data_IF_134600866156
#
_entry.id   IF_134600866156
#
_cell.length_a   1.000
_cell.length_b   1.000
_cell.length_c   1.000
_cell.angle_alpha   90.00
_cell.angle_beta   90.00
_cell.angle_gamma   90.00
#
_symmetry.space_group_name_H-M   'P 1'
#
loop_
_entity.id
_entity.type
_entity.pdbx_description
1 polymer ?
#
# COMPACT_ATOMS: atom_id res chain seq x y z
N UNK A 1 -16.32 1.53 -11.70
CA UNK A 1 -16.76 1.52 -10.75
C UNK A 1 -15.64 1.34 -8.91
N UNK A 2 -15.26 0.22 -9.13
CA UNK A 2 -13.74 -0.02 -8.41
C UNK A 2 -12.56 0.51 -8.42
N UNK A 3 -12.42 0.87 -9.40
CA UNK A 3 -10.85 1.82 -9.78
C UNK A 3 -10.90 3.29 -9.38
N UNK A 4 -12.20 4.14 -8.92
CA UNK A 4 -12.67 5.44 -8.87
C UNK A 4 -11.88 4.77 -7.32
N UNK A 5 -12.32 3.83 -7.01
CA UNK A 5 -12.54 4.43 -5.12
C UNK A 5 -10.49 3.88 -4.68
N UNK A 6 -9.55 2.96 -5.07
CA UNK A 6 -8.55 3.18 -4.94
C UNK A 6 -7.55 3.99 -5.35
N UNK A 7 -8.37 4.96 -6.66
CA UNK A 7 -7.33 6.27 -6.53
C UNK A 7 -7.83 7.30 -5.56
N UNK A 8 -9.03 6.89 -5.55
CA UNK A 8 -9.47 8.34 -4.17
C UNK A 8 -8.38 7.93 -2.63
N UNK A 9 -8.78 6.76 -2.69
CA UNK A 9 -7.70 6.25 -1.62
C UNK A 9 -6.45 6.68 -1.30
N UNK A 10 -5.53 6.78 -2.82
CA UNK A 10 -4.04 7.27 -2.96
C UNK A 10 -4.02 8.53 -2.96
N UNK A 11 -4.96 9.39 -3.21
CA UNK A 11 -4.96 10.80 -3.67
C UNK A 11 -5.34 11.11 -2.02
N UNK A 12 -6.23 10.70 -0.99
CA UNK A 12 -6.38 11.21 0.61
C UNK A 12 -4.91 11.12 0.67
N UNK A 13 -4.22 9.36 0.79
CA UNK A 13 -3.23 9.69 1.62
C UNK A 13 -2.13 10.59 1.00
N UNK A 14 -1.70 11.06 -0.45
CA UNK A 14 -0.75 11.82 -0.49
C UNK A 14 -1.36 12.85 -0.22
N UNK A 15 -2.41 13.59 0.40
CA UNK A 15 -2.62 14.93 0.79
C UNK A 15 -2.07 14.80 2.24
N UNK A 16 -2.15 13.22 2.84
CA UNK A 16 -1.32 13.31 4.23
C UNK A 16 -0.27 13.28 4.53
N UNK A 17 0.55 12.74 3.38
CA UNK A 17 1.89 12.35 2.88
C UNK A 17 2.20 14.33 3.32
N UNK A 18 1.80 15.05 2.11
CA UNK A 18 1.99 16.10 1.78
C UNK A 18 1.78 17.28 2.91
N UNK A 19 0.86 17.11 4.18
CA UNK A 19 1.00 17.88 5.03
C UNK A 19 1.62 17.48 6.12
N UNK A 20 2.39 16.70 5.99
CA UNK A 20 4.15 16.09 6.53
C UNK A 20 5.01 16.22 6.23
N UNK A 21 4.98 16.89 5.07
CA UNK A 21 6.42 17.66 4.36
C UNK A 21 6.82 16.14 3.71
N UNK A 22 6.01 14.75 3.60
CA UNK A 22 6.94 13.87 2.92
C UNK A 22 6.59 13.14 1.39
N UNK A 23 7.39 13.31 0.67
CA UNK A 23 7.54 13.17 -0.70
C UNK A 23 6.92 11.45 -1.24
N UNK A 24 6.69 10.89 -0.39
CA UNK A 24 5.95 9.80 -0.46
C UNK A 24 5.69 8.95 0.73
N UNK A 25 5.73 7.02 0.43
CA UNK A 25 5.37 6.45 1.37
C UNK A 25 5.43 5.07 0.75
N UNK A 26 6.60 4.06 1.71
CA UNK A 26 6.69 2.53 1.21
C UNK A 26 6.13 1.73 2.11
N UNK A 27 4.90 0.99 1.47
CA UNK A 27 3.66 0.28 2.23
C UNK A 27 4.36 -1.43 2.08
N UNK A 28 4.61 -2.19 3.24
CA UNK A 28 4.65 -3.83 3.31
C UNK A 28 3.78 -4.40 3.61
N UNK A 29 3.09 -3.63 4.45
CA UNK A 29 2.46 -4.25 5.25
C UNK A 29 0.82 -4.61 4.35
N UNK A 30 0.45 -6.01 4.27
CA UNK A 30 -0.44 -6.68 3.29
C UNK A 30 -1.67 -6.04 3.62
N UNK A 31 -2.33 -5.67 4.65
CA UNK A 31 -3.43 -4.86 4.95
C UNK A 31 -3.83 -3.08 4.39
N UNK A 32 -2.21 -2.58 4.21
CA UNK A 32 -2.38 -1.19 3.97
C UNK A 32 -1.96 -1.66 2.39
N UNK A 33 -1.62 -2.36 1.76
CA UNK A 33 -1.15 -2.99 0.45
C UNK A 33 -2.24 -2.93 -0.55
N UNK A 34 -3.54 -3.77 0.39
CA UNK A 34 -4.42 -4.41 0.17
C UNK A 34 -5.80 -3.22 -0.03
N UNK A 35 -5.35 -2.36 1.23
CA UNK A 35 -6.28 -1.27 0.93
C UNK A 35 -6.21 -0.23 -0.27
N UNK A 36 -4.46 0.36 -0.42
CA UNK A 36 -4.42 1.41 -1.51
C UNK A 36 -4.35 0.69 -3.13
N UNK A 37 -4.09 -0.89 -2.92
CA UNK A 37 -3.87 -1.58 -4.33
C UNK A 37 -5.21 -2.17 -4.60
N UNK A 38 -5.91 -3.01 -3.88
CA UNK A 38 -6.76 -3.62 -3.89
C UNK A 38 -6.47 -5.28 -4.22
N UNK A 39 -5.21 -5.29 -4.18
CA UNK A 39 -4.19 -6.39 -4.30
C UNK A 39 -4.59 -7.56 -2.61
N UNK A 40 -4.96 -9.10 -3.28
CA UNK A 40 -5.15 -9.83 -1.75
C UNK A 40 -4.36 -10.79 -2.07
N UNK A 41 -2.91 -10.77 -2.66
CA UNK A 41 -2.14 -11.83 -2.58
C UNK A 41 -1.55 -11.73 -1.35
N UNK A 42 -0.56 -12.56 -1.04
CA UNK A 42 0.50 -13.05 -0.24
C UNK A 42 2.24 -12.42 -0.06
N UNK A 43 2.06 -11.60 -0.77
CA UNK A 43 3.59 -10.79 -1.45
C UNK A 43 3.10 -9.79 -2.39
N UNK A 44 3.24 -8.47 -1.66
CA UNK A 44 3.45 -7.36 -2.26
C UNK A 44 3.92 -6.43 -1.64
N UNK A 45 4.30 -5.31 -2.07
CA UNK A 45 4.54 -3.73 -1.52
C UNK A 45 3.99 -2.74 -2.36
N UNK A 46 3.59 -1.41 -2.08
CA UNK A 46 3.32 -0.44 -2.80
C UNK A 46 4.02 0.77 -2.07
N UNK A 47 4.75 1.49 -3.18
CA UNK A 47 5.44 2.86 -3.28
C UNK A 47 4.59 3.79 -3.66
N UNK A 48 4.25 5.23 -3.21
CA UNK A 48 3.57 5.89 -3.40
C UNK A 48 4.36 7.38 -3.42
N UNK A 49 4.25 8.20 -4.37
CA UNK A 49 4.56 9.51 -4.72
C UNK A 49 3.82 10.31 -4.64
N UNK A 50 4.67 11.19 -4.85
CA UNK A 50 3.67 13.02 -5.04
C UNK A 50 3.18 12.60 -6.11
N UNK A 51 3.78 12.04 -7.63
CA UNK A 51 3.04 12.28 -9.08
C UNK A 51 2.81 10.58 -9.32
N UNK A 52 3.43 9.48 -8.57
CA UNK A 52 3.76 8.03 -9.16
C UNK A 52 2.61 6.87 -8.19
N UNK A 53 2.48 6.12 -8.49
CA UNK A 53 2.32 4.79 -7.25
C UNK A 53 2.54 3.54 -8.08
N UNK A 54 3.33 2.93 -7.34
CA UNK A 54 3.99 2.09 -7.85
C UNK A 54 3.59 0.48 -7.10
N UNK A 55 3.23 -0.75 -7.65
CA UNK A 55 3.15 -1.84 -6.87
C UNK A 55 3.89 -2.58 -7.29
N UNK A 56 4.26 -3.33 -6.40
CA UNK A 56 5.89 -4.14 -6.37
C UNK A 56 5.82 -6.01 -6.13
N UNK A 57 5.54 -6.70 -6.98
CA UNK A 57 5.26 -7.90 -6.41
C UNK A 57 6.23 -8.79 -7.00
N UNK A 58 6.26 -10.27 -6.65
CA UNK A 58 6.72 -11.61 -7.36
C UNK A 58 6.03 -12.23 -9.31
N UNK A 59 6.63 -12.84 -9.94
CA UNK A 59 6.22 -13.70 -10.94
C UNK A 59 4.84 -14.31 -10.77
N UNK A 60 4.91 -14.83 -9.32
CA UNK A 60 3.26 -15.74 -9.10
C UNK A 60 2.29 -14.72 -9.56
N UNK A 61 2.26 -13.68 -8.89
CA UNK A 61 1.60 -12.47 -8.59
C UNK A 61 0.84 -11.86 -10.22
N UNK A 62 1.25 -12.20 -11.34
CA UNK A 62 1.39 -11.17 -12.89
C UNK A 62 -0.17 -11.11 -13.02
N UNK A 63 -0.69 -12.33 -13.26
CA UNK A 63 -1.61 -12.24 -13.40
C UNK A 63 -3.08 -12.24 -12.52
N UNK A 64 -2.57 -12.01 -11.27
CA UNK A 64 -3.48 -12.16 -10.23
C UNK A 64 -3.40 -10.19 -10.14
N UNK A 65 -2.35 -9.99 -9.85
CA UNK A 65 -2.61 -8.47 -9.86
C UNK A 65 -2.65 -7.70 -11.56
N UNK A 66 -2.42 -8.21 -12.43
CA UNK A 66 -2.65 -7.64 -13.87
C UNK A 66 -4.43 -7.41 -13.16
N UNK A 67 -5.38 -8.10 -12.60
CA UNK A 67 -6.79 -8.42 -12.88
C UNK A 67 -7.50 -7.22 -11.57
N UNK A 68 -6.32 -7.45 -10.38
CA UNK A 68 -6.92 -6.49 -9.30
C UNK A 68 -6.25 -5.22 -8.84
N UNK A 69 -5.13 -4.81 -9.44
CA UNK A 69 -4.46 -3.37 -9.58
C UNK A 69 -4.61 -2.80 -10.63
N UNK A 70 -5.34 -1.82 -10.59
CA UNK A 70 -6.37 -1.03 -11.98
C UNK A 70 -5.36 0.32 -11.87
N UNK A 71 -4.66 0.73 -10.55
CA UNK A 71 -4.52 2.51 -10.75
C UNK A 71 -3.36 2.90 -10.00
N UNK A 72 -2.58 1.87 -10.28
CA UNK A 72 -0.57 1.67 -10.07
C UNK A 72 0.10 1.34 -11.49
N UNK A 73 0.98 1.90 -11.58
CA UNK A 73 2.12 1.13 -12.47
C UNK A 73 2.68 -0.63 -11.54
N UNK A 74 2.63 -1.62 -12.49
CA UNK A 74 3.07 -3.02 -12.16
C UNK A 74 4.54 -3.06 -12.47
N UNK A 75 5.05 -3.62 -11.04
CA UNK A 75 6.59 -3.95 -11.47
C UNK A 75 6.61 -5.38 -11.05
N UNK A 76 6.66 -6.43 -11.67
CA UNK A 76 6.50 -7.88 -11.17
C UNK A 76 7.81 -8.26 -11.93
N UNK A 77 8.92 -8.97 -10.89
CA UNK A 77 9.93 -9.40 -11.47
C UNK A 77 10.40 -10.56 -10.13
N UNK A 78 11.39 -11.41 -10.59
CA UNK A 78 12.13 -11.86 -9.98
C UNK A 78 13.43 -11.42 -8.34
N UNK A 79 13.12 -11.39 -7.27
CA UNK A 79 14.02 -10.79 -6.25
C UNK A 79 13.09 -9.95 -5.35
N UNK A 80 14.06 -9.64 -4.58
CA UNK A 80 13.14 -8.70 -3.36
C UNK A 80 12.82 -7.42 -4.07
N UNK A 81 11.71 -6.99 -3.26
CA UNK A 81 10.88 -5.58 -3.63
C UNK A 81 12.16 -4.41 -3.10
N UNK A 82 13.02 -4.45 -2.73
CA UNK A 82 13.73 -3.58 -2.84
C UNK A 82 15.21 -3.13 -3.75
N UNK A 83 15.52 -4.43 -4.52
CA UNK A 83 15.91 -4.20 -5.54
C UNK A 83 15.04 -4.14 -6.93
N UNK A 84 14.12 -4.60 -6.76
CA UNK A 84 13.25 -4.01 -8.42
C UNK A 84 13.17 -2.69 -7.81
N UNK A 85 12.66 -1.98 -7.41
CA UNK A 85 12.33 -0.45 -6.67
C UNK A 85 13.88 0.36 -7.06
N UNK A 86 15.04 0.09 -6.60
CA UNK A 86 16.76 0.40 -7.18
C UNK A 86 16.83 -0.47 -8.87
N UNK A 87 16.73 -1.22 -9.07
CA UNK A 87 17.03 -1.00 -10.83
C UNK A 87 15.92 -0.23 -11.48
N UNK A 88 14.57 -0.04 -11.47
CA UNK A 88 14.14 0.52 -12.26
C UNK A 88 13.99 2.26 -11.49
N UNK A 89 14.86 2.35 -10.96
CA UNK A 89 15.00 4.07 -9.94
C UNK A 89 13.76 4.50 -9.83
N UNK A 90 12.83 4.02 -9.04
CA UNK A 90 11.64 4.17 -8.28
C UNK A 90 11.57 5.41 -7.52
N UNK A 91 12.74 5.66 -7.11
CA UNK A 91 12.88 6.60 -6.07
C UNK A 91 14.30 6.98 -6.24
N UNK A 92 14.31 8.64 -6.22
CA UNK A 92 14.97 9.37 -6.56
C UNK A 92 16.01 9.90 -5.02
N UNK A 93 17.54 10.48 -5.07
CA UNK A 93 17.94 11.01 -4.17
C UNK A 93 17.54 12.11 -3.69
N UNK A 94 17.80 12.07 -2.68
CA UNK A 94 17.32 13.70 -1.79
C UNK A 94 15.49 13.89 -1.08
N UNK A 95 14.84 12.61 -1.45
CA UNK A 95 13.56 12.62 -1.44
C UNK A 95 13.37 12.12 0.35
N UNK A 96 12.42 12.76 0.83
CA UNK A 96 11.92 12.43 2.12
C UNK A 96 10.76 11.67 2.03
N UNK A 97 10.97 10.70 2.27
CA UNK A 97 9.83 8.99 2.73
C UNK A 97 9.77 8.81 3.50
N UNK A 98 8.78 8.04 3.60
CA UNK A 98 7.93 7.51 4.87
C UNK A 98 8.55 5.64 4.93
N UNK A 99 7.85 5.08 5.75
CA UNK A 99 7.62 4.06 5.88
C UNK A 99 6.72 3.58 7.16
N UNK A 100 6.08 2.37 7.10
CA UNK A 100 4.85 1.64 7.67
C UNK A 100 6.23 1.43 9.77
N UNK A 101 6.22 2.42 10.89
CA UNK A 101 6.85 1.98 11.83
C UNK A 101 6.70 1.08 12.41
N UNK A 102 5.29 0.75 12.40
CA UNK A 102 4.80 -0.67 13.59
C UNK A 102 4.85 -1.68 12.88
N UNK A 103 4.94 -1.63 11.33
CA UNK A 103 4.40 -2.94 10.57
C UNK A 103 6.19 -3.24 9.83
N UNK A 104 7.61 -2.55 10.02
CA UNK A 104 8.49 -2.75 9.25
C UNK A 104 9.69 -3.28 10.17
N UNK A 105 10.14 -4.36 9.86
CA UNK A 105 11.45 -4.93 11.02
C UNK A 105 12.37 -4.27 10.66
N UNK A 106 13.03 -4.54 11.76
CA UNK A 106 14.57 -4.36 11.44
C UNK A 106 15.22 -4.08 10.22
N UNK A 107 15.41 -5.38 9.82
CA UNK A 107 15.49 -5.40 8.56
C UNK A 107 15.35 -5.08 7.25
N UNK A 108 13.84 -5.12 7.43
CA UNK A 108 13.38 -4.39 6.27
C UNK A 108 14.02 -2.97 6.04
N UNK A 109 13.80 -2.36 7.60
CA UNK A 109 14.27 -0.85 7.48
C UNK A 109 15.66 -0.70 7.51
N UNK A 110 17.15 -1.98 7.59
CA UNK A 110 17.98 -1.76 7.32
C UNK A 110 17.88 -1.73 5.87
N UNK A 111 17.00 -2.88 5.11
CA UNK A 111 17.35 -3.33 3.62
C UNK A 111 16.87 -1.83 2.58
N UNK A 112 16.00 -1.10 3.35
CA UNK A 112 15.85 0.32 2.64
C UNK A 112 17.16 1.24 2.57
N UNK A 113 17.37 1.48 3.84
CA UNK A 113 18.41 2.44 4.05
C UNK A 113 19.93 2.19 3.84
N UNK A 114 20.07 1.41 3.48
CA UNK A 114 21.05 0.21 2.61
C UNK A 114 21.06 0.81 1.38
N UNK A 115 20.24 0.31 0.89
CA UNK A 115 19.71 0.49 -0.50
C UNK A 115 19.68 1.74 -1.31
N UNK A 116 19.17 2.31 -0.19
CA UNK A 116 19.08 4.13 -0.63
C UNK A 116 19.36 5.20 0.34
N UNK A 117 20.76 5.11 0.25
CA UNK A 117 21.29 6.04 1.32
C UNK A 117 21.59 7.20 1.61
N UNK A 118 20.54 8.21 -0.03
CA UNK A 118 20.27 9.53 -0.22
C UNK A 118 19.36 9.85 0.21
N UNK A 119 18.11 8.88 0.51
CA UNK A 119 16.92 9.29 1.13
C UNK A 119 16.86 9.36 2.84
N UNK A 120 15.68 10.71 3.10
CA UNK A 120 15.51 10.50 4.16
C UNK A 120 14.11 9.81 4.38
N UNK A 121 14.76 8.49 5.30
CA UNK A 121 13.57 7.65 6.00
C UNK A 121 13.08 8.09 7.12
N UNK A 122 11.91 8.32 7.18
CA UNK A 122 10.79 9.19 8.54
C UNK A 122 10.03 7.28 8.93
N UNK A 123 10.38 6.80 9.32
CA UNK A 123 9.25 6.62 10.52
C UNK A 123 8.18 6.91 10.77
N UNK A 124 6.72 6.58 10.65
CA UNK A 124 5.45 7.05 10.41
C UNK A 124 4.91 6.29 10.94
N UNK A 125 3.66 6.17 12.15
CA UNK A 125 2.51 5.32 12.55
C UNK A 125 1.04 6.02 12.11
N UNK A 126 -0.08 5.11 12.27
CA UNK A 126 -0.89 5.12 12.36
C UNK A 126 -1.71 6.00 11.02
N UNK A 127 -1.08 6.46 10.08
CA UNK A 127 -1.09 7.01 8.55
C UNK A 127 -2.25 6.42 7.88
N UNK A 128 -1.90 5.02 7.90
CA UNK A 128 -2.96 3.90 7.20
C UNK A 128 -4.33 3.53 8.19
N UNK A 129 -3.79 3.30 9.35
CA UNK A 129 -5.02 3.13 10.08
C UNK A 129 -6.25 4.37 10.50
N UNK A 130 -5.19 5.43 10.22
CA UNK A 130 -6.61 6.75 10.19
C UNK A 130 -7.46 6.79 8.86
N UNK A 131 -6.22 6.62 7.64
CA UNK A 131 -7.36 6.40 6.39
C UNK A 131 -8.77 5.34 6.43
N UNK A 132 -7.80 4.35 7.32
CA UNK A 132 -9.28 3.07 7.20
C UNK A 132 -10.07 3.70 7.92
N UNK A 133 -10.54 4.35 9.42
CA UNK A 133 -10.99 4.37 10.40
C UNK A 133 -12.13 4.57 9.61
N UNK A 134 -12.15 5.86 8.57
CA UNK A 134 -13.27 6.25 8.13
C UNK A 134 -13.46 5.24 6.95
N UNK A 135 -14.71 4.65 6.99
CA UNK A 135 -15.49 3.66 5.74
C UNK A 135 -15.60 4.34 4.84
N UNK A 136 -15.32 3.89 3.41
CA UNK A 136 -16.19 4.76 2.31
C UNK A 136 -17.26 3.57 1.88
N UNK A 137 -18.10 3.92 1.22
CA UNK A 137 -19.15 3.27 1.11
C UNK A 137 -19.47 1.86 0.51
N UNK A 138 -17.90 1.49 -0.02
CA UNK A 138 -18.05 0.25 -0.57
C UNK A 138 -17.82 -0.91 0.84
N UNK A 139 -16.65 -0.01 1.64
CA UNK A 139 -16.24 -0.71 2.80
C UNK A 139 -18.08 -1.19 3.58
N UNK A 140 -18.57 0.15 4.02
CA UNK A 140 -19.75 -0.06 4.87
C UNK A 140 -21.28 -0.70 4.19
N UNK A 141 -20.88 -1.51 2.93
CA UNK A 141 -21.83 -2.23 2.12
C UNK A 141 -21.54 -3.27 2.23
N UNK A 142 -20.05 -3.84 2.08
CA UNK A 142 -19.60 -5.14 2.76
C UNK A 142 -19.74 -5.95 4.18
N UNK A 143 -19.31 -4.66 5.31
CA UNK A 143 -20.17 -4.69 6.49
C UNK A 143 -21.22 -4.59 6.81
N UNK A 144 -22.06 -4.47 5.94
CA UNK A 144 -24.09 -4.29 6.22
C UNK A 144 -24.09 -5.87 5.69
N UNK A 145 -23.32 -6.34 4.92
CA UNK A 145 -23.96 -7.51 4.14
C UNK A 145 -23.24 -8.56 5.29
N UNK A 146 -22.17 -8.87 6.02
CA UNK A 146 -21.75 -9.24 7.04
C UNK A 146 -22.33 -9.34 8.28
N UNK A 147 -22.77 -8.28 8.67
CA UNK A 147 -24.08 -8.54 9.60
C UNK A 147 -25.47 -8.82 9.42
N UNK A 148 -25.78 -8.92 8.10
CA UNK A 148 -26.78 -9.27 7.75
C UNK A 148 -26.67 -10.96 7.61
N UNK A 149 -25.59 -11.48 7.02
CA UNK A 149 -25.03 -12.65 6.92
C UNK A 149 -25.14 -13.42 8.55
N UNK A 150 -24.74 -12.78 10.00
CA UNK A 150 -24.38 -12.76 10.92
C UNK A 150 -25.69 -13.05 11.65
N UNK A 151 -26.91 -12.26 11.55
CA UNK A 151 -27.95 -12.06 12.03
C UNK A 151 -29.22 -13.16 11.48
N UNK A 152 -28.96 -13.42 10.30
CA UNK A 152 -29.38 -15.14 9.56
C UNK A 152 -29.53 -16.83 10.73
N UNK A 153 -27.64 -16.40 10.56
CA UNK A 153 -27.29 -17.52 11.55
C UNK A 153 -27.53 -17.29 12.57
N UNK A 154 -27.77 -16.31 13.41
CA UNK A 154 -28.03 -16.49 15.23
C UNK A 154 -29.77 -16.31 14.97
N UNK A 155 -30.54 -16.11 13.82
CA UNK A 155 -32.25 -16.50 14.26
C UNK A 155 -31.96 -17.87 13.20
N UNK A 156 -30.99 -18.51 13.09
CA UNK A 156 -31.03 -20.24 13.54
C UNK A 156 -31.07 -21.35 13.91
N UNK A 157 -30.48 -20.56 15.50
CA UNK A 157 -29.49 -21.11 16.23
C UNK A 157 -30.80 -21.16 17.59
#
# INVERSE_FOLDING_TARGET
MSSDIFLSRINKLRQTLLSQGLDGIYLTNLTSVRYISGFTGSTGSCLITENDSYFISDGRYDVQSEKQVNNMIRYIDFGNHVSIIEKNKLIKDGQNLAFEGDHTSFSQYKAIVDSFPKVEWKSTSMIMENLQAVKDESELSAIRTAVEITDMIYEEI
#
